data_IF_418353983446
#
_entry.id   IF_418353983446
#
_cell.length_a   1.000
_cell.length_b   1.000
_cell.length_c   1.000
_cell.angle_alpha   90.00
_cell.angle_beta   90.00
_cell.angle_gamma   90.00
#
_symmetry.space_group_name_H-M   'P 1'
#
loop_
_entity.id
_entity.type
_entity.pdbx_description
1 polymer ?
#
# COMPACT_ATOMS: atom_id res chain seq x y z
N UNK A 1 -13.83 -13.11 -16.75
CA UNK A 1 -15.08 -12.64 -15.45
C UNK A 1 -14.05 -12.07 -14.43
N UNK A 2 -14.27 -10.55 -14.13
CA UNK A 2 -13.23 -9.88 -13.29
C UNK A 2 -14.20 -10.10 -11.78
N UNK A 3 -13.43 -9.44 -10.85
CA UNK A 3 -13.16 -10.18 -9.12
C UNK A 3 -13.10 -8.14 -9.08
N UNK A 4 -14.70 -7.70 -8.77
CA UNK A 4 -14.84 -6.89 -8.28
C UNK A 4 -14.36 -6.51 -6.78
N UNK A 5 -13.45 -5.66 -6.62
CA UNK A 5 -12.46 -5.24 -5.13
C UNK A 5 -13.32 -4.20 -4.84
N UNK A 6 -13.80 -4.21 -3.43
CA UNK A 6 -14.20 -2.75 -2.61
C UNK A 6 -13.26 -2.80 -1.63
N UNK A 7 -12.33 -1.67 -1.11
CA UNK A 7 -11.75 -1.41 0.08
C UNK A 7 -11.89 -0.18 0.31
N UNK A 8 -11.85 0.30 1.74
CA UNK A 8 -11.83 1.34 2.45
C UNK A 8 -10.59 1.80 3.51
N UNK A 9 -10.28 2.41 3.25
CA UNK A 9 -8.53 2.68 3.83
C UNK A 9 -8.73 4.43 4.69
N UNK A 10 -8.69 3.69 6.44
CA UNK A 10 -8.88 4.71 7.22
C UNK A 10 -7.13 5.51 7.64
N UNK A 11 -6.68 6.43 7.17
CA UNK A 11 -5.28 6.83 7.58
C UNK A 11 -5.22 7.87 8.57
N UNK A 12 -4.26 7.81 9.00
CA UNK A 12 -4.17 9.31 10.22
C UNK A 12 -2.64 9.88 10.22
N UNK A 13 -2.41 10.54 10.50
CA UNK A 13 -0.75 11.13 11.02
C UNK A 13 -0.40 11.25 12.28
N UNK A 14 0.76 10.25 12.59
CA UNK A 14 1.21 9.73 13.58
C UNK A 14 2.46 10.54 14.29
N UNK A 15 2.42 12.07 14.81
CA UNK A 15 3.73 12.88 15.18
C UNK A 15 4.55 12.33 16.24
N UNK A 16 4.71 11.09 16.72
CA UNK A 16 5.31 10.32 17.24
C UNK A 16 6.46 9.84 16.43
N UNK A 17 6.09 8.54 15.61
CA UNK A 17 6.68 8.22 14.63
C UNK A 17 7.00 8.94 13.06
N UNK A 18 6.38 10.07 13.17
CA UNK A 18 6.48 10.99 11.79
C UNK A 18 5.68 9.87 11.05
N UNK A 19 4.89 9.36 10.95
CA UNK A 19 4.49 8.23 9.51
C UNK A 19 3.12 8.35 9.92
N UNK A 20 2.05 7.96 8.65
CA UNK A 20 1.15 7.49 8.16
C UNK A 20 0.42 6.25 8.94
N UNK A 21 -0.23 5.67 9.84
CA UNK A 21 -0.34 4.42 10.01
C UNK A 21 -1.99 4.46 10.08
N UNK A 22 -2.20 3.13 8.98
CA UNK A 22 -3.70 3.01 8.06
C UNK A 22 -4.10 1.86 8.87
N UNK A 23 -5.14 1.59 8.32
CA UNK A 23 -5.78 0.26 8.71
C UNK A 23 -7.13 0.04 7.51
N UNK A 24 -6.83 -0.65 6.15
CA UNK A 24 -7.59 -1.04 5.24
C UNK A 24 -8.47 -2.11 5.85
N UNK A 25 -9.73 -2.17 5.29
CA UNK A 25 -11.12 -2.86 5.39
C UNK A 25 -11.15 -3.33 3.74
N UNK A 26 -11.17 -4.67 3.12
CA UNK A 26 -11.22 -4.97 2.02
C UNK A 26 -12.35 -6.11 2.00
N UNK A 27 -13.30 -6.02 1.06
CA UNK A 27 -13.96 -7.48 0.96
C UNK A 27 -13.08 -8.64 0.34
N UNK A 28 -11.77 -8.86 0.84
CA UNK A 28 -11.02 -9.92 -0.31
C UNK A 28 -10.25 -10.39 1.37
N UNK A 29 -10.93 -9.60 2.51
CA UNK A 29 -10.15 -9.74 3.76
C UNK A 29 -11.19 -9.81 5.06
N UNK A 30 -11.06 -11.04 5.82
CA UNK A 30 -12.13 -10.80 6.82
C UNK A 30 -11.61 -10.31 8.11
N UNK A 31 -10.27 -9.87 8.22
CA UNK A 31 -10.30 -8.81 9.47
C UNK A 31 -9.32 -7.70 8.80
N UNK A 32 -9.30 -5.88 9.35
CA UNK A 32 -8.54 -5.50 9.15
C UNK A 32 -7.36 -5.23 9.20
N UNK A 33 -6.61 -4.98 8.01
CA UNK A 33 -5.20 -5.10 7.55
C UNK A 33 -4.27 -3.50 7.78
N UNK A 34 -3.50 -3.83 9.00
CA UNK A 34 -2.71 -2.76 9.19
C UNK A 34 -1.63 -2.41 8.50
N UNK A 35 -1.34 -1.43 7.91
CA UNK A 35 -0.42 -1.11 6.68
C UNK A 35 0.21 0.72 7.70
N UNK A 36 1.35 0.83 7.33
CA UNK A 36 2.16 2.22 7.86
C UNK A 36 2.96 3.02 6.46
N UNK A 37 2.21 3.93 5.82
CA UNK A 37 3.25 4.92 5.21
C UNK A 37 4.11 5.49 5.66
N UNK A 38 5.18 5.79 5.01
CA UNK A 38 5.91 6.73 5.29
C UNK A 38 6.41 7.42 4.01
N UNK A 39 6.53 8.57 4.20
CA UNK A 39 6.06 9.55 2.83
C UNK A 39 6.98 10.95 3.19
N UNK A 40 8.34 10.92 2.30
CA UNK A 40 8.94 11.42 2.35
C UNK A 40 9.02 12.39 0.80
N UNK A 41 8.45 13.34 0.83
CA UNK A 41 8.37 14.23 0.09
C UNK A 41 7.48 13.93 -1.44
N UNK A 42 8.19 13.09 -2.38
CA UNK A 42 7.63 12.07 -3.32
C UNK A 42 7.78 10.95 -3.26
N UNK A 43 8.83 10.33 -2.03
CA UNK A 43 9.03 9.19 -2.22
C UNK A 43 8.01 7.99 -1.15
N UNK A 44 7.23 7.18 -1.29
CA UNK A 44 6.36 6.70 -0.54
C UNK A 44 6.52 5.47 -0.22
N UNK A 45 6.90 4.77 1.10
CA UNK A 45 6.83 3.44 1.35
C UNK A 45 5.70 3.07 1.90
N UNK A 46 5.43 1.62 1.48
CA UNK A 46 4.06 1.46 2.72
C UNK A 46 4.58 -0.14 3.20
N UNK A 47 4.84 -0.58 4.40
CA UNK A 47 4.36 -2.10 4.78
C UNK A 47 3.40 -2.27 5.32
N UNK A 48 3.24 -3.57 5.44
CA UNK A 48 2.16 -4.30 6.00
C UNK A 48 3.10 -5.85 6.70
N UNK A 49 2.63 -5.88 7.65
CA UNK A 49 2.71 -7.48 8.50
C UNK A 49 2.19 -8.74 7.80
N UNK A 50 0.80 -8.32 7.24
CA UNK A 50 0.09 -9.34 6.66
C UNK A 50 0.86 -10.31 6.13
N UNK A 51 -0.20 -11.73 5.64
CA UNK A 51 1.24 -12.93 5.23
C UNK A 51 2.40 -12.77 5.29
N UNK A 52 2.99 -12.55 7.10
CA UNK A 52 4.37 -12.41 6.92
C UNK A 52 5.25 -11.32 6.47
N UNK A 53 4.20 -10.33 5.86
CA UNK A 53 5.24 -9.24 5.39
C UNK A 53 5.17 -8.67 4.10
N UNK A 54 5.07 -7.63 3.56
CA UNK A 54 5.16 -7.43 2.13
C UNK A 54 5.79 -5.50 2.42
N UNK A 55 6.29 -4.95 1.39
CA UNK A 55 6.96 -3.49 1.37
C UNK A 55 6.51 -3.23 -0.45
N UNK A 56 5.78 -2.27 -0.16
CA UNK A 56 5.49 -0.92 -1.40
C UNK A 56 7.08 -0.11 -1.51
N UNK A 57 7.22 0.37 -2.60
CA UNK A 57 7.62 1.27 -2.75
C UNK A 57 7.37 2.33 -3.72
N UNK A 58 7.36 3.62 -4.42
CA UNK A 58 6.59 4.14 -5.16
C UNK A 58 6.96 5.66 -5.30
N UNK A 59 6.73 6.32 -6.23
CA UNK A 59 6.99 7.35 -6.37
C UNK A 59 6.03 8.17 -6.89
N UNK A 60 5.97 9.38 -6.29
CA UNK A 60 4.86 10.81 -6.62
C UNK A 60 5.38 11.98 -7.92
N UNK A 61 4.69 12.06 -8.67
CA UNK A 61 4.89 12.96 -10.37
C UNK A 61 5.43 14.08 -9.25
N UNK A 62 6.14 14.70 -10.00
CA UNK A 62 6.46 16.35 -9.77
C UNK A 62 4.99 17.11 -9.76
N UNK A 63 4.40 17.10 -10.67
CA UNK A 63 2.67 17.64 -10.69
C UNK A 63 1.98 17.03 -9.69
N UNK A 64 2.38 15.81 -9.36
CA UNK A 64 0.62 15.34 -8.23
C UNK A 64 0.04 14.10 -9.63
N UNK A 65 0.17 14.45 -10.61
CA UNK A 65 -0.85 13.60 -11.25
C UNK A 65 -0.75 12.23 -11.64
N UNK A 66 0.39 11.74 -11.88
CA UNK A 66 0.47 10.60 -10.94
C UNK A 66 1.20 10.26 -10.27
N UNK A 67 1.23 8.28 -10.14
CA UNK A 67 1.99 7.88 -9.17
C UNK A 67 2.52 6.78 -9.88
N UNK A 68 3.55 6.00 -9.35
CA UNK A 68 4.28 4.74 -9.96
C UNK A 68 4.88 3.32 -8.55
N UNK A 69 5.06 2.50 -8.74
CA UNK A 69 5.77 1.81 -7.82
C UNK A 69 5.46 0.26 -7.54
N UNK A 70 5.73 -0.43 -7.18
CA UNK A 70 5.61 -1.67 -6.73
C UNK A 70 5.81 -2.64 -5.55
N UNK A 71 4.88 -3.34 -5.41
CA UNK A 71 4.58 -4.51 -4.04
C UNK A 71 6.15 -5.21 -4.27
N UNK A 72 6.37 -5.61 -3.09
CA UNK A 72 7.14 -6.92 -3.14
C UNK A 72 7.25 -8.16 -1.66
N UNK A 73 6.51 -8.95 -1.91
CA UNK A 73 6.93 -9.75 -0.74
C UNK A 73 7.69 -9.52 0.12
N UNK A 74 8.15 -9.22 1.94
CA UNK A 74 9.13 -9.68 2.48
C UNK A 74 9.90 -10.88 1.78
N UNK A 75 11.24 -11.20 2.40
CA UNK A 75 12.12 -12.23 1.86
C UNK A 75 11.92 -13.51 2.32
N UNK A 76 11.23 -14.64 1.61
CA UNK A 76 10.99 -16.08 2.36
C UNK A 76 9.43 -15.57 2.23
N UNK A 77 8.35 -14.63 2.24
CA UNK A 77 6.97 -14.38 2.55
C UNK A 77 6.21 -14.44 0.78
N UNK A 78 7.10 -14.92 -0.33
CA UNK A 78 6.54 -14.92 -1.75
C UNK A 78 5.50 -16.16 -1.80
N UNK A 79 4.57 -15.98 -2.69
CA UNK A 79 3.55 -17.23 -2.78
C UNK A 79 2.34 -16.54 -3.43
N UNK A 80 1.37 -17.25 -3.93
CA UNK A 80 0.11 -17.37 -4.62
C UNK A 80 -1.00 -16.36 -3.79
N UNK A 81 -0.73 -15.59 -2.37
CA UNK A 81 -1.34 -15.15 -1.38
C UNK A 81 -0.58 -13.91 -1.21
N UNK A 82 0.51 -13.56 -1.80
CA UNK A 82 1.43 -12.27 -1.65
C UNK A 82 2.25 -12.32 -2.71
N UNK A 83 1.87 -12.04 -3.74
CA UNK A 83 2.31 -11.92 -5.29
C UNK A 83 2.92 -10.36 -5.11
N UNK A 84 4.52 -10.47 -6.29
CA UNK A 84 4.46 -9.46 -6.39
C UNK A 84 4.08 -8.98 -7.77
N UNK A 85 4.21 -7.40 -7.45
CA UNK A 85 3.49 -6.20 -8.70
C UNK A 85 3.99 -5.24 -9.31
N UNK A 86 3.74 -4.64 -10.12
CA UNK A 86 4.11 -3.04 -10.40
C UNK A 86 3.30 -2.62 -10.45
N UNK A 87 2.63 -1.19 -10.69
CA UNK A 87 1.50 -0.69 -10.63
C UNK A 87 2.20 0.84 -10.77
N UNK A 88 1.42 1.57 -12.12
CA UNK A 88 1.19 3.03 -12.00
C UNK A 88 -0.40 3.27 -12.36
N UNK A 89 -0.37 4.82 -12.08
CA UNK A 89 -2.03 5.31 -11.79
C UNK A 89 -2.15 7.10 -12.09
N UNK A 90 -3.28 7.34 -12.32
CA UNK A 90 -3.07 8.84 -12.59
C UNK A 90 -4.54 8.93 -11.33
N UNK A 91 -4.06 10.42 -11.15
CA UNK A 91 -5.87 10.71 -10.43
C UNK A 91 -6.99 11.26 -11.17
N UNK A 92 -8.16 10.70 -10.93
CA UNK A 92 -9.09 10.63 -11.28
C UNK A 92 -9.71 12.17 -11.31
N UNK A 93 -10.24 12.64 -12.02
CA UNK A 93 -10.61 14.67 -12.26
C UNK A 93 -12.66 13.81 -11.96
#
# INVERSE_FOLDING_TARGET
MGMKIQSLELIYYDPESDTFPSLVYSNLAGVPIPYRYDVRGKDVTITTDLAGGAKMTGKISENGNTFSGGWRPNPGKEGSGNVAYDFVGTRVK
#
